data_IF_893087989647
#
_entry.id   IF_893087989647
#
_cell.length_a   1.000
_cell.length_b   1.000
_cell.length_c   1.000
_cell.angle_alpha   90.00
_cell.angle_beta   90.00
_cell.angle_gamma   90.00
#
_symmetry.space_group_name_H-M   'P 1'
#
loop_
_entity.id
_entity.type
_entity.pdbx_description
1 polymer ?
#
# COMPACT_ATOMS: atom_id res chain seq x y z
N UNK A 1 -26.30 -13.56 -32.65
CA UNK A 1 -24.85 -13.72 -33.10
C UNK A 1 -24.32 -13.50 -31.51
N UNK A 2 -23.66 -14.83 -31.39
CA UNK A 2 -22.83 -14.78 -30.47
C UNK A 2 -21.35 -14.63 -30.48
N UNK A 3 -20.94 -13.61 -29.81
CA UNK A 3 -19.45 -13.20 -29.95
C UNK A 3 -18.24 -14.29 -29.41
N UNK A 4 -17.52 -14.94 -29.99
CA UNK A 4 -16.78 -16.10 -29.05
C UNK A 4 -15.19 -14.55 -28.75
N UNK A 5 -15.20 -14.50 -27.10
CA UNK A 5 -14.25 -14.32 -26.47
C UNK A 5 -13.00 -15.44 -26.54
N UNK A 6 -11.63 -14.48 -27.30
CA UNK A 6 -10.72 -15.03 -27.60
C UNK A 6 -9.96 -15.13 -26.32
N UNK A 7 -9.97 -15.97 -25.98
CA UNK A 7 -9.23 -16.31 -24.75
C UNK A 7 -7.24 -15.66 -25.13
N UNK A 8 -7.31 -14.19 -24.71
CA UNK A 8 -5.70 -13.92 -24.73
C UNK A 8 -4.81 -14.79 -23.52
N UNK A 9 -3.75 -15.47 -24.88
CA UNK A 9 -2.62 -15.90 -23.48
C UNK A 9 -1.45 -14.93 -24.30
N UNK A 10 -0.74 -14.63 -23.16
CA UNK A 10 0.45 -14.25 -23.32
C UNK A 10 1.38 -15.15 -23.09
N UNK A 11 2.50 -15.03 -24.20
CA UNK A 11 3.78 -15.57 -24.26
C UNK A 11 4.85 -14.51 -24.14
N UNK A 12 6.02 -14.90 -23.49
CA UNK A 12 7.22 -14.20 -23.46
C UNK A 12 8.15 -14.37 -25.07
N UNK A 13 7.41 -15.47 -25.49
CA UNK A 13 7.86 -15.64 -26.88
C UNK A 13 7.02 -15.72 -28.40
N UNK A 14 5.82 -14.57 -27.42
CA UNK A 14 4.83 -14.27 -28.79
C UNK A 14 5.45 -13.37 -29.64
N UNK A 15 5.43 -13.65 -31.09
CA UNK A 15 6.21 -12.70 -32.08
C UNK A 15 5.38 -10.98 -31.85
N UNK A 16 4.67 -10.62 -31.33
CA UNK A 16 4.42 -9.36 -30.78
C UNK A 16 5.65 -8.29 -30.30
N UNK A 17 6.11 -9.07 -30.00
CA UNK A 17 7.21 -8.40 -28.71
C UNK A 17 8.71 -8.73 -29.82
N UNK A 18 8.55 -10.11 -30.10
CA UNK A 18 10.25 -9.93 -30.70
C UNK A 18 9.96 -8.74 -31.89
N UNK A 19 9.15 -8.42 -32.57
CA UNK A 19 9.62 -7.64 -34.12
C UNK A 19 9.30 -5.97 -33.64
N UNK A 20 8.95 -5.67 -32.11
CA UNK A 20 9.38 -4.33 -31.80
C UNK A 20 10.76 -3.78 -32.15
N UNK A 21 10.83 -2.54 -32.86
CA UNK A 21 11.98 -1.96 -33.41
C UNK A 21 12.34 -0.90 -32.20
N UNK A 22 13.54 -1.59 -31.52
CA UNK A 22 13.81 -0.70 -30.81
C UNK A 22 14.65 0.63 -31.42
N UNK A 23 14.30 1.71 -31.18
CA UNK A 23 15.00 2.56 -31.68
C UNK A 23 16.57 3.04 -31.00
N UNK A 24 17.76 3.05 -31.44
CA UNK A 24 18.75 3.08 -30.99
C UNK A 24 18.71 4.60 -30.30
N UNK A 25 19.55 4.39 -29.10
CA UNK A 25 19.28 5.32 -27.79
C UNK A 25 20.28 5.91 -28.23
N UNK A 26 20.16 7.51 -28.37
CA UNK A 26 21.54 8.40 -28.87
C UNK A 26 21.78 9.12 -27.79
N UNK A 27 22.63 8.87 -27.35
CA UNK A 27 23.99 9.56 -26.15
C UNK A 27 23.89 10.65 -26.08
N UNK A 28 24.19 11.36 -27.46
CA UNK A 28 24.57 12.64 -27.59
C UNK A 28 23.72 13.73 -27.40
N UNK A 29 22.70 13.73 -26.66
CA UNK A 29 22.01 14.67 -26.16
C UNK A 29 22.16 14.86 -24.03
N UNK A 30 22.82 13.47 -23.86
CA UNK A 30 22.94 13.41 -22.59
C UNK A 30 24.40 14.73 -22.26
N UNK A 31 24.56 15.72 -22.41
CA UNK A 31 24.53 16.86 -21.92
C UNK A 31 24.55 17.29 -20.85
N UNK A 32 23.12 17.01 -20.31
CA UNK A 32 22.78 17.06 -18.48
C UNK A 32 24.50 16.67 -18.07
N UNK A 33 24.59 17.72 -17.60
CA UNK A 33 25.62 17.95 -15.87
C UNK A 33 24.65 16.95 -15.56
N UNK A 34 25.19 15.58 -14.89
CA UNK A 34 24.96 15.28 -13.61
C UNK A 34 25.90 15.40 -12.73
N UNK A 35 25.05 17.13 -12.28
CA UNK A 35 25.05 17.37 -11.05
C UNK A 35 24.83 16.26 -10.05
N UNK A 36 26.00 15.99 -8.91
CA UNK A 36 25.51 15.15 -7.77
C UNK A 36 23.93 15.86 -7.48
N UNK A 37 23.46 14.93 -7.74
CA UNK A 37 21.81 15.17 -7.36
C UNK A 37 22.33 14.63 -6.20
N UNK A 38 22.71 15.21 -4.83
CA UNK A 38 22.41 15.15 -3.35
C UNK A 38 21.49 15.02 -3.93
N UNK A 39 20.19 13.61 -3.51
CA UNK A 39 18.84 13.75 -3.64
C UNK A 39 18.66 14.43 -1.80
N UNK A 40 18.59 15.68 -1.80
CA UNK A 40 17.79 16.17 -1.24
C UNK A 40 16.35 15.53 -0.95
N UNK A 41 16.20 13.58 -0.80
CA UNK A 41 14.83 13.75 0.20
C UNK A 41 15.17 14.43 1.14
N UNK A 42 14.61 15.74 0.39
CA UNK A 42 13.69 16.42 1.84
C UNK A 42 12.83 15.03 2.61
N UNK A 43 13.57 15.01 3.92
CA UNK A 43 12.52 13.73 4.11
C UNK A 43 11.33 14.01 4.99
N UNK A 44 10.56 13.54 3.86
CA UNK A 44 8.95 13.72 4.12
C UNK A 44 8.98 12.99 5.42
N UNK A 45 8.44 13.77 6.55
CA UNK A 45 8.19 13.75 7.43
C UNK A 45 6.99 13.19 7.30
N UNK A 46 6.36 13.00 6.49
CA UNK A 46 5.37 12.38 6.27
C UNK A 46 4.81 11.13 7.59
N UNK A 47 4.77 11.56 8.37
CA UNK A 47 4.90 10.73 9.53
C UNK A 47 3.97 9.55 9.15
N UNK A 48 4.34 8.00 9.79
CA UNK A 48 4.10 6.80 9.71
C UNK A 48 2.74 6.89 9.94
N UNK A 49 1.35 6.15 9.29
CA UNK A 49 0.15 6.11 9.13
C UNK A 49 0.03 4.95 8.56
N UNK A 50 -1.10 4.73 9.57
CA UNK A 50 -2.28 3.51 9.09
C UNK A 50 -3.69 3.86 8.11
N UNK A 51 -3.31 2.76 6.93
CA UNK A 51 -4.03 3.45 5.44
C UNK A 51 -5.82 3.19 5.99
N UNK A 52 -5.88 1.76 7.09
CA UNK A 52 -7.06 1.15 8.14
C UNK A 52 -7.35 2.29 8.98
N UNK A 53 -6.87 2.16 9.89
CA UNK A 53 -7.19 2.92 10.89
C UNK A 53 -6.90 4.50 10.64
N UNK A 54 -6.41 4.91 9.82
CA UNK A 54 -6.20 6.41 9.59
C UNK A 54 -5.63 7.52 10.97
N UNK A 55 -4.57 7.07 11.42
CA UNK A 55 -4.81 7.21 12.72
C UNK A 55 -2.89 7.45 12.25
N UNK A 56 -2.16 8.51 13.53
CA UNK A 56 -0.61 8.85 13.25
C UNK A 56 -0.42 7.26 14.09
N UNK A 57 0.89 6.94 13.55
CA UNK A 57 1.89 6.16 13.89
C UNK A 57 3.56 7.08 14.32
N UNK A 58 3.36 6.81 15.43
CA UNK A 58 4.88 6.94 15.43
C UNK A 58 6.59 7.04 14.88
N UNK A 59 7.07 7.56 14.67
CA UNK A 59 8.39 7.04 13.56
C UNK A 59 9.04 5.93 13.55
N UNK A 60 8.81 5.68 14.74
CA UNK A 60 9.98 4.34 15.01
C UNK A 60 8.95 3.11 14.27
N UNK A 61 9.62 1.93 13.73
CA UNK A 61 9.40 0.69 13.14
C UNK A 61 8.73 -0.01 14.32
N UNK A 62 8.69 0.11 15.67
CA UNK A 62 8.87 -0.75 16.77
C UNK A 62 6.49 -0.05 16.88
N UNK A 63 6.77 0.70 16.77
CA UNK A 63 5.38 1.44 16.96
C UNK A 63 4.51 0.86 15.67
N UNK A 64 4.90 1.26 14.49
CA UNK A 64 4.25 0.31 13.28
C UNK A 64 3.97 -1.21 13.81
N UNK A 65 5.07 -2.22 13.90
CA UNK A 65 4.93 -3.22 13.76
C UNK A 65 4.01 -3.53 14.99
N UNK A 66 3.73 -2.68 16.43
CA UNK A 66 2.58 -2.34 17.35
C UNK A 66 1.55 -2.66 16.86
N UNK A 67 0.99 -1.44 16.10
CA UNK A 67 0.07 -1.16 15.68
C UNK A 67 -0.43 -2.16 14.87
N UNK A 68 0.22 -2.89 14.14
CA UNK A 68 -0.43 -3.40 13.24
C UNK A 68 -0.88 -4.64 13.54
N UNK A 69 0.07 -5.07 14.91
CA UNK A 69 -0.85 -6.48 16.00
C UNK A 69 -1.15 -5.71 16.84
N UNK A 70 -1.79 -4.59 16.83
CA UNK A 70 -3.10 -4.58 17.87
C UNK A 70 -4.30 -4.99 17.81
N UNK A 71 -5.52 -5.11 18.69
CA UNK A 71 -6.14 -5.76 18.51
C UNK A 71 -7.10 -4.82 17.81
N UNK A 72 -6.93 -3.59 17.87
CA UNK A 72 -7.80 -2.58 17.26
C UNK A 72 -7.63 -2.04 16.00
N UNK A 73 -6.26 -2.61 15.62
CA UNK A 73 -6.21 -2.54 13.96
C UNK A 73 -6.56 -3.53 13.58
N UNK A 74 -6.81 -4.96 13.88
CA UNK A 74 -7.61 -6.48 13.69
C UNK A 74 -9.24 -5.68 13.95
N UNK A 75 -9.49 -5.18 14.74
CA UNK A 75 -10.99 -4.83 15.05
C UNK A 75 -11.76 -3.94 13.57
N UNK A 76 -10.91 -2.79 13.79
CA UNK A 76 -11.04 -2.11 12.18
C UNK A 76 -10.70 -2.52 10.96
N UNK A 77 -9.84 -3.44 10.77
CA UNK A 77 -9.82 -4.45 9.53
C UNK A 77 -11.02 -5.01 9.45
N UNK A 78 -11.33 -5.49 10.32
CA UNK A 78 -12.76 -6.79 9.97
C UNK A 78 -13.55 -6.23 9.91
N UNK A 79 -13.64 -4.42 10.38
CA UNK A 79 -15.17 -3.86 10.38
C UNK A 79 -15.10 -3.22 9.05
N UNK A 80 -13.79 -2.50 7.97
CA UNK A 80 -13.76 -2.19 6.88
C UNK A 80 -14.23 -3.48 5.85
N UNK A 81 -13.46 -4.00 5.99
CA UNK A 81 -14.14 -6.23 5.20
C UNK A 81 -15.86 -6.12 5.11
N UNK A 82 -16.30 -5.66 6.10
CA UNK A 82 -17.96 -5.64 6.66
C UNK A 82 -18.25 -5.02 6.39
N UNK A 83 -17.89 -3.41 5.63
CA UNK A 83 -18.69 -2.02 4.96
C UNK A 83 -19.24 -0.97 6.32
N UNK A 84 -18.66 -1.41 7.39
CA UNK A 84 -18.59 -0.96 8.71
C UNK A 84 -18.30 -0.04 9.11
N UNK A 85 -18.22 1.23 9.69
CA UNK A 85 -17.78 2.41 10.04
C UNK A 85 -16.48 1.94 10.86
N UNK A 86 -15.02 2.65 10.54
CA UNK A 86 -14.10 2.47 11.91
C UNK A 86 -14.38 2.86 12.72
N UNK A 87 -13.72 2.07 14.26
CA UNK A 87 -13.76 3.30 15.34
C UNK A 87 -12.49 3.66 15.38
N UNK A 88 -12.24 4.91 16.32
CA UNK A 88 -11.45 5.57 17.21
C UNK A 88 -10.67 4.78 17.83
N UNK A 89 -9.64 4.84 18.43
CA UNK A 89 -8.79 4.13 19.65
C UNK A 89 -9.68 4.40 20.64
N UNK A 90 -10.35 5.40 21.24
CA UNK A 90 -11.07 5.71 22.54
C UNK A 90 -12.31 5.13 22.43
N UNK A 91 -13.23 5.16 21.19
CA UNK A 91 -14.19 4.30 21.15
C UNK A 91 -14.26 2.50 20.99
N UNK A 92 -13.31 2.16 20.65
CA UNK A 92 -12.60 0.75 20.50
C UNK A 92 -12.14 0.16 22.04
N UNK A 93 -11.45 1.07 23.01
CA UNK A 93 -11.59 0.66 24.43
C UNK A 93 -13.09 1.00 25.23
N UNK A 94 -14.01 2.13 25.02
CA UNK A 94 -15.15 1.36 25.32
C UNK A 94 -15.95 0.82 24.88
N UNK A 95 -15.86 0.60 23.66
CA UNK A 95 -16.40 -0.76 23.10
C UNK A 95 -15.94 -2.39 23.90
N UNK A 96 -14.48 -2.63 24.38
CA UNK A 96 -14.52 -3.35 25.37
C UNK A 96 -14.71 -3.40 26.30
N UNK A 97 -14.35 -1.96 27.16
CA UNK A 97 -14.86 -2.24 28.35
C UNK A 97 -16.27 -2.36 28.79
N UNK A 98 -17.26 -1.97 28.40
CA UNK A 98 -19.12 -1.94 27.98
C UNK A 98 -18.89 -3.72 27.53
N UNK A 99 -18.25 -4.42 26.73
CA UNK A 99 -18.79 -5.56 26.20
C UNK A 99 -17.96 -6.99 26.79
N UNK A 100 -16.75 -6.48 27.27
CA UNK A 100 -16.03 -7.78 28.33
C UNK A 100 -15.30 -8.73 27.64
N UNK A 101 -15.45 -8.14 26.06
CA UNK A 101 -15.21 -9.07 24.99
C UNK A 101 -13.49 -9.86 25.31
N UNK A 102 -13.31 -10.64 26.78
CA UNK A 102 -12.48 -10.88 26.41
C UNK A 102 -12.70 -13.05 27.23
N UNK A 103 -13.94 -12.97 26.07
CA UNK A 103 -13.48 -14.64 25.47
C UNK A 103 -14.33 -14.79 24.84
N UNK A 104 -13.03 -15.67 23.94
CA UNK A 104 -12.79 -16.26 22.69
C UNK A 104 -13.12 -15.78 21.32
N UNK A 105 -11.74 -15.42 21.11
CA UNK A 105 -11.25 -15.67 20.18
C UNK A 105 -9.78 -16.37 20.21
#
# INVERSE_FOLDING_TARGET
MKTASSKISYSINDSRWSEAVVEPYNFINVTEEVQPMESYFEKQDCGLSCTICKAPIEEDRIDLIAHYKSDWHRHNLHRVLKGRPLLTEDEFEQAISDNGWLSEI
#
